data_IF_762043405948
#
_entry.id   IF_762043405948
#
_cell.length_a   1.000
_cell.length_b   1.000
_cell.length_c   1.000
_cell.angle_alpha   90.00
_cell.angle_beta   90.00
_cell.angle_gamma   90.00
#
_symmetry.space_group_name_H-M   'P 1'
#
loop_
_entity.id
_entity.type
_entity.pdbx_description
1 polymer ?
#
# COMPACT_ATOMS: atom_id res chain seq x y z
N UNK A 1 20.46 8.66 -10.65
CA UNK A 1 21.39 8.47 -9.16
C UNK A 1 19.63 8.95 -8.05
N UNK A 2 19.50 8.08 -7.59
CA UNK A 2 18.18 8.57 -6.64
C UNK A 2 19.18 7.94 -5.45
N UNK A 3 19.06 9.11 -4.22
CA UNK A 3 19.19 9.48 -2.79
C UNK A 3 18.67 9.43 -1.63
N UNK A 4 17.17 8.72 -1.72
CA UNK A 4 15.54 8.62 -1.20
C UNK A 4 16.39 7.80 -0.13
N UNK A 5 16.97 6.80 -0.33
CA UNK A 5 17.39 5.67 1.32
C UNK A 5 18.63 6.40 2.10
N UNK A 6 18.90 7.41 1.58
CA UNK A 6 20.52 8.66 2.39
C UNK A 6 19.02 9.40 3.45
N UNK A 7 17.79 9.90 3.20
CA UNK A 7 17.17 10.85 3.33
C UNK A 7 16.48 9.58 4.94
N UNK A 8 16.38 8.82 4.84
CA UNK A 8 15.72 8.21 6.01
C UNK A 8 16.60 8.37 7.32
N UNK A 9 16.23 8.67 8.34
CA UNK A 9 16.46 8.51 9.92
C UNK A 9 17.29 7.41 10.81
N UNK A 10 18.19 7.34 11.03
CA UNK A 10 18.34 5.99 11.57
C UNK A 10 17.55 5.63 12.74
N UNK A 11 16.25 5.36 12.41
CA UNK A 11 15.45 4.78 13.97
C UNK A 11 14.80 3.80 13.86
N UNK A 12 14.30 2.69 14.69
CA UNK A 12 13.62 1.93 14.91
C UNK A 12 12.06 1.72 14.34
N UNK A 13 11.98 2.85 14.02
CA UNK A 13 10.69 3.01 13.36
C UNK A 13 10.30 3.75 12.28
N UNK A 14 9.27 3.71 11.73
CA UNK A 14 8.97 4.49 10.30
C UNK A 14 8.57 6.22 10.96
N UNK A 15 9.19 7.04 10.33
CA UNK A 15 9.23 8.39 10.58
C UNK A 15 8.21 9.88 9.19
N UNK A 16 7.48 10.35 10.17
CA UNK A 16 7.44 11.90 8.82
C UNK A 16 8.44 11.75 7.45
N UNK A 17 9.54 12.03 8.06
CA UNK A 17 10.24 12.48 7.21
C UNK A 17 10.67 10.89 5.90
N UNK A 18 10.83 10.23 6.13
CA UNK A 18 10.34 9.06 5.07
C UNK A 18 9.89 9.31 3.89
N UNK A 19 8.70 10.20 4.47
CA UNK A 19 7.24 10.22 3.53
C UNK A 19 7.37 11.34 2.94
N UNK A 20 8.63 12.32 2.52
CA UNK A 20 8.43 13.69 2.60
C UNK A 20 8.66 13.62 0.96
N UNK A 21 9.47 12.16 0.22
CA UNK A 21 8.97 12.50 -1.04
C UNK A 21 8.49 11.97 -1.65
N UNK A 22 7.17 11.57 -0.78
CA UNK A 22 5.73 11.43 -1.30
C UNK A 22 5.33 10.05 -0.54
N UNK A 23 3.94 9.85 -0.69
CA UNK A 23 3.29 7.98 -0.16
C UNK A 23 4.30 6.91 -0.46
N UNK A 24 3.74 5.72 0.32
CA UNK A 24 4.58 4.80 0.01
C UNK A 24 3.75 3.64 0.70
N UNK A 25 3.72 3.12 -1.07
CA UNK A 25 2.91 1.48 -0.45
C UNK A 25 3.19 0.28 0.37
N UNK A 26 3.03 -0.13 1.45
CA UNK A 26 4.08 -1.13 2.28
C UNK A 26 2.40 -2.43 2.06
N UNK A 27 3.17 -3.43 2.95
CA UNK A 27 2.74 -4.80 3.17
C UNK A 27 2.73 -5.06 4.93
N UNK A 28 1.65 -5.48 5.64
CA UNK A 28 1.62 -5.90 6.69
C UNK A 28 2.16 -7.45 7.09
N UNK A 29 3.30 -7.36 7.62
CA UNK A 29 3.77 -9.04 7.87
C UNK A 29 3.64 -9.14 9.47
N UNK A 30 3.47 -8.67 10.71
CA UNK A 30 3.10 -8.91 11.35
C UNK A 30 2.49 -7.37 12.33
N UNK A 31 2.19 -7.78 13.38
CA UNK A 31 0.87 -6.83 14.36
C UNK A 31 1.46 -7.09 15.66
N UNK A 32 1.88 -6.11 16.87
CA UNK A 32 2.44 -6.06 18.04
C UNK A 32 1.80 -5.17 18.53
N UNK A 33 1.06 -5.70 19.99
CA UNK A 33 0.52 -4.84 20.73
C UNK A 33 1.14 -4.48 22.44
N UNK A 34 2.53 -4.24 22.46
CA UNK A 34 3.21 -3.99 23.28
C UNK A 34 2.42 -3.06 24.85
N UNK A 35 1.68 -1.99 24.30
CA UNK A 35 1.21 -1.30 25.34
C UNK A 35 1.44 -0.07 25.58
N UNK A 36 1.22 0.85 26.75
CA UNK A 36 2.09 2.33 26.60
C UNK A 36 1.71 3.18 25.85
N UNK A 37 2.46 4.14 25.70
CA UNK A 37 2.04 5.30 24.89
C UNK A 37 2.18 4.94 23.30
N UNK A 38 2.32 4.23 22.73
CA UNK A 38 2.78 3.74 21.24
C UNK A 38 2.20 2.44 21.50
N UNK A 39 0.61 2.08 21.51
CA UNK A 39 0.50 0.63 21.93
C UNK A 39 -0.12 -0.43 20.75
N UNK A 40 0.30 0.06 19.66
CA UNK A 40 0.25 -1.16 18.05
C UNK A 40 1.42 -0.60 17.30
N UNK A 41 2.39 -2.13 16.87
CA UNK A 41 3.25 -2.03 16.23
C UNK A 41 2.96 -2.37 14.45
N UNK A 42 3.27 -2.08 13.69
CA UNK A 42 2.98 -2.57 12.71
C UNK A 42 4.23 -2.86 11.74
N UNK A 43 5.08 -4.33 11.81
CA UNK A 43 5.60 -4.67 10.72
C UNK A 43 5.37 -4.73 9.52
N UNK A 44 6.24 -4.14 8.58
CA UNK A 44 6.21 -3.70 7.05
C UNK A 44 7.39 -4.12 6.51
N UNK A 45 6.78 -5.68 5.27
CA UNK A 45 7.79 -6.01 4.70
C UNK A 45 8.64 -5.55 3.42
N UNK A 46 8.28 -4.17 3.60
CA UNK A 46 9.21 -3.08 2.77
C UNK A 46 10.20 -2.13 3.32
N UNK A 47 10.39 -2.59 4.59
CA UNK A 47 10.73 -1.51 5.89
C UNK A 47 11.23 -2.83 6.95
N UNK A 48 11.61 -4.19 6.69
CA UNK A 48 12.04 -4.69 8.35
C UNK A 48 12.63 -3.99 9.24
N UNK A 49 12.37 -4.54 10.44
CA UNK A 49 12.65 -3.90 11.76
C UNK A 49 12.65 -2.03 12.04
N UNK A 50 11.49 -1.57 11.10
CA UNK A 50 11.22 -0.34 11.71
C UNK A 50 9.76 -0.25 11.38
N UNK A 51 8.93 -0.64 12.28
CA UNK A 51 7.32 -0.98 12.39
C UNK A 51 7.08 0.66 12.27
N UNK A 52 5.49 0.19 11.59
CA UNK A 52 4.68 1.42 10.98
C UNK A 52 3.86 1.61 12.92
N UNK A 53 3.94 2.44 13.46
CA UNK A 53 3.35 2.76 14.88
C UNK A 53 1.92 4.29 14.72
N UNK A 54 0.82 3.50 14.38
CA UNK A 54 -0.15 4.31 14.43
C UNK A 54 -0.83 5.24 15.32
N UNK A 55 -0.59 6.42 15.30
CA UNK A 55 -1.53 7.12 16.22
C UNK A 55 -3.28 6.98 16.29
N UNK A 56 -3.76 7.45 17.74
CA UNK A 56 -4.97 7.01 18.30
C UNK A 56 -5.75 7.32 16.95
N UNK A 57 -5.77 8.09 16.06
CA UNK A 57 -6.66 8.85 14.74
C UNK A 57 -6.92 7.14 13.61
N UNK A 58 -5.37 6.59 13.38
CA UNK A 58 -5.07 6.15 12.13
C UNK A 58 -5.19 4.50 12.84
N UNK A 59 -5.20 4.39 14.14
CA UNK A 59 -5.74 3.28 15.03
C UNK A 59 -7.57 2.96 14.45
N UNK A 60 -7.66 3.66 14.83
CA UNK A 60 -9.58 3.41 14.53
C UNK A 60 -9.68 3.77 13.17
N UNK A 61 -9.32 4.06 12.07
CA UNK A 61 -9.40 4.06 10.48
C UNK A 61 -9.28 2.53 10.61
N UNK A 62 -8.12 1.39 10.93
CA UNK A 62 -7.86 -0.04 11.07
C UNK A 62 -9.06 -0.37 11.62
N UNK A 63 -9.56 -0.60 12.76
CA UNK A 63 -10.63 -0.96 13.58
C UNK A 63 -11.59 -0.62 12.64
N UNK A 64 -12.00 0.29 12.07
CA UNK A 64 -13.35 0.40 11.17
C UNK A 64 -13.37 -0.47 9.95
N UNK A 65 -11.73 0.15 9.42
CA UNK A 65 -11.67 -0.84 8.17
C UNK A 65 -11.83 -2.71 7.91
N UNK A 66 -10.81 -2.91 8.96
CA UNK A 66 -10.67 -4.34 8.87
C UNK A 66 -10.98 -5.40 10.08
N UNK A 67 -11.93 -4.61 11.09
CA UNK A 67 -12.24 -4.89 12.38
C UNK A 67 -11.02 -4.53 13.58
N UNK A 68 -11.32 -5.17 14.86
CA UNK A 68 -10.75 -4.51 16.29
C UNK A 68 -9.22 -5.46 16.14
N UNK A 69 -9.51 -6.95 15.62
CA UNK A 69 -8.59 -7.96 15.44
C UNK A 69 -7.23 -7.96 14.92
N UNK A 70 -6.49 -7.66 15.04
CA UNK A 70 -5.02 -7.42 14.82
C UNK A 70 -4.31 -7.99 14.25
N UNK A 71 -4.60 -9.66 14.33
CA UNK A 71 -4.51 -10.66 13.47
C UNK A 71 -4.58 -10.78 12.06
N UNK A 72 -5.55 -10.42 12.03
CA UNK A 72 -6.45 -9.70 10.76
C UNK A 72 -5.87 -9.29 9.46
N UNK A 73 -5.13 -8.11 10.01
CA UNK A 73 -4.25 -7.15 9.19
C UNK A 73 -3.39 -7.73 8.32
N UNK A 74 -2.68 -8.88 8.69
CA UNK A 74 -1.49 -9.39 8.32
C UNK A 74 -1.51 -9.76 6.73
N UNK A 75 -0.82 -9.85 5.97
CA UNK A 75 -0.79 -9.60 4.69
C UNK A 75 -1.34 -8.87 3.68
N UNK A 76 -2.36 -8.13 4.68
CA UNK A 76 -3.14 -7.14 3.93
C UNK A 76 -1.80 -5.07 3.39
N UNK A 77 -2.28 -4.85 2.54
CA UNK A 77 -1.34 -3.58 2.07
C UNK A 77 -2.30 -2.17 2.47
N UNK A 78 -1.33 -0.86 2.87
CA UNK A 78 -1.32 0.79 2.75
C UNK A 78 -0.54 1.18 2.29
N UNK A 79 -1.65 2.39 1.97
CA UNK A 79 -0.59 3.13 1.47
C UNK A 79 0.00 4.28 2.84
N UNK A 80 1.36 4.76 3.06
CA UNK A 80 1.20 5.32 4.40
C UNK A 80 1.61 6.96 3.17
N UNK A 81 1.48 8.03 4.03
CA UNK A 81 1.95 9.43 3.75
C UNK A 81 2.27 9.90 4.74
N UNK A 82 3.19 11.41 4.42
CA UNK A 82 3.85 12.41 5.42
C UNK A 82 2.52 13.71 5.49
N UNK A 83 1.98 13.60 6.55
CA UNK A 83 0.84 14.59 6.86
C UNK A 83 1.75 15.91 7.95
N UNK A 84 2.20 16.93 7.34
CA UNK A 84 2.67 18.35 8.10
C UNK A 84 1.94 18.46 9.10
N UNK A 85 0.27 18.27 8.65
CA UNK A 85 -0.07 19.54 9.60
C UNK A 85 -0.68 18.93 10.94
N UNK A 86 -0.43 17.64 11.16
CA UNK A 86 -0.05 16.64 12.27
C UNK A 86 0.51 17.62 13.55
N UNK A 87 -0.19 17.91 14.53
CA UNK A 87 0.24 18.72 16.03
C UNK A 87 0.73 17.82 16.97
N UNK A 88 1.91 18.07 18.02
CA UNK A 88 1.61 17.57 19.06
C UNK A 88 2.23 18.43 20.15
N UNK A 89 1.54 18.35 21.10
CA UNK A 89 1.68 19.46 22.01
C UNK A 89 1.58 20.87 21.41
N UNK A 90 0.67 20.92 20.60
CA UNK A 90 0.70 22.53 20.26
C UNK A 90 1.61 22.83 18.94
N UNK A 91 2.17 22.00 18.44
CA UNK A 91 3.14 22.46 17.63
C UNK A 91 3.20 21.42 16.49
N UNK A 92 3.15 21.84 14.82
CA UNK A 92 3.06 20.85 13.98
C UNK A 92 4.48 20.04 13.99
N UNK A 93 4.44 19.03 14.44
CA UNK A 93 5.36 18.01 14.11
C UNK A 93 5.47 17.33 13.32
N UNK A 94 4.36 16.95 12.19
CA UNK A 94 4.03 16.23 11.77
C UNK A 94 3.57 14.70 11.80
N UNK A 95 3.28 13.75 11.22
CA UNK A 95 2.99 12.78 11.50
C UNK A 95 2.53 11.86 9.96
N UNK A 96 2.35 10.26 10.29
CA UNK A 96 2.51 9.50 9.03
C UNK A 96 0.71 8.82 9.09
N UNK A 97 -0.25 9.00 7.71
CA UNK A 97 -1.32 8.81 7.82
C UNK A 97 -1.58 7.61 7.10
N UNK A 98 -2.88 7.06 6.79
CA UNK A 98 -2.54 5.95 5.72
C UNK A 98 -3.79 6.87 4.57
N UNK A 99 -3.13 7.42 3.76
CA UNK A 99 -4.13 7.44 1.95
C UNK A 99 -4.66 6.45 1.40
N UNK A 100 -4.26 5.10 1.73
CA UNK A 100 -5.25 3.93 0.70
C UNK A 100 -5.21 2.31 1.92
N UNK A 101 -5.99 1.73 1.43
CA UNK A 101 -6.08 0.85 2.70
C UNK A 101 -6.33 -0.50 1.22
N UNK A 102 -6.03 -1.62 1.23
CA UNK A 102 -6.26 -2.76 0.76
C UNK A 102 -7.76 -3.55 1.22
N UNK A 103 -8.18 -4.17 0.92
CA UNK A 103 -9.63 -4.96 1.06
C UNK A 103 -10.66 -4.27 1.56
N UNK A 104 -11.04 -3.21 1.15
CA UNK A 104 -11.98 -2.46 1.33
C UNK A 104 -12.15 -1.97 -0.04
N UNK A 105 -14.22 -2.17 -0.12
CA UNK A 105 -14.22 -1.84 -1.82
C UNK A 105 -14.55 -0.47 -1.83
N UNK A 106 -14.81 0.04 -0.68
CA UNK A 106 -15.38 1.77 -0.90
C UNK A 106 -14.43 2.40 -0.53
N UNK A 107 -14.55 4.04 -0.44
CA UNK A 107 -13.73 4.48 0.61
C UNK A 107 -14.26 4.74 1.26
N UNK A 108 -13.82 4.72 2.58
CA UNK A 108 -14.23 4.99 3.89
C UNK A 108 -13.94 6.58 4.69
N UNK A 109 -15.13 6.81 4.95
CA UNK A 109 -14.73 8.06 5.66
C UNK A 109 -14.81 7.98 7.22
N UNK A 110 -13.80 8.83 7.62
CA UNK A 110 -14.35 8.62 9.19
C UNK A 110 -14.66 10.38 9.80
N UNK A 111 -14.94 10.46 10.68
CA UNK A 111 -15.34 11.80 11.41
C UNK A 111 -13.60 11.57 12.49
N UNK A 112 -12.54 12.23 11.86
CA UNK A 112 -11.63 11.87 12.94
C UNK A 112 -11.55 13.13 13.53
N UNK A 113 -10.79 13.22 15.07
CA UNK A 113 -10.56 14.63 15.83
C UNK A 113 -9.18 15.01 15.23
N UNK A 114 -9.22 16.22 14.44
CA UNK A 114 -8.37 16.89 13.90
C UNK A 114 -7.55 17.90 14.78
N UNK A 115 -8.39 18.50 15.88
CA UNK A 115 -7.78 19.36 17.23
C UNK A 115 -8.80 18.78 18.64
N UNK A 116 -8.31 19.73 19.25
CA UNK A 116 -9.56 19.11 20.45
C UNK A 116 -10.44 20.42 20.34
N UNK A 117 -11.57 19.43 20.80
CA UNK A 117 -13.09 20.02 20.10
C UNK A 117 -13.78 20.33 18.56
N UNK A 118 -12.73 19.56 17.60
CA UNK A 118 -12.71 19.81 15.89
C UNK A 118 -12.47 18.48 15.64
N UNK A 119 -13.93 17.72 14.51
CA UNK A 119 -14.04 16.62 13.90
C UNK A 119 -13.65 17.31 12.55
N UNK A 120 -13.06 16.36 11.72
CA UNK A 120 -13.12 16.80 10.00
C UNK A 120 -13.17 15.20 10.06
N UNK A 121 -13.84 15.26 8.38
CA UNK A 121 -13.61 13.99 7.53
C UNK A 121 -12.55 13.73 6.99
N UNK A 122 -11.93 12.23 7.70
CA UNK A 122 -10.83 11.82 7.17
C UNK A 122 -11.40 10.61 6.06
N UNK A 123 -10.88 10.51 5.05
CA UNK A 123 -11.32 9.54 3.79
C UNK A 123 -9.98 8.87 3.14
N UNK A 124 -10.60 7.54 3.20
CA UNK A 124 -9.47 6.62 3.31
C UNK A 124 -9.89 5.66 1.60
N UNK A 125 -8.58 5.63 1.16
CA UNK A 125 -9.21 5.15 -0.64
C UNK A 125 -8.83 3.73 -0.29
N UNK A 126 -9.56 3.07 -1.17
CA UNK A 126 -9.35 1.57 -1.63
C UNK A 126 -7.81 1.64 -2.27
N UNK A 127 -7.11 0.61 -1.87
CA UNK A 127 -5.75 0.59 -2.52
C UNK A 127 -6.24 0.00 -3.77
N UNK A 128 -5.65 0.45 -4.90
CA UNK A 128 -5.75 -0.09 -6.13
C UNK A 128 -4.76 -1.75 -6.21
N UNK A 129 -5.20 -3.04 -5.85
CA UNK A 129 -4.28 -4.26 -5.75
C UNK A 129 -3.21 -3.81 -7.18
N UNK A 130 -2.47 -4.29 -7.48
CA UNK A 130 -1.61 -4.41 -8.64
C UNK A 130 -2.35 -5.36 -9.09
N UNK A 131 -3.38 -4.75 -10.18
CA UNK A 131 -3.60 -5.78 -11.32
C UNK A 131 -2.63 -6.61 -11.48
N UNK A 132 -2.79 -7.58 -11.25
CA UNK A 132 -2.33 -8.92 -11.59
C UNK A 132 -2.51 -9.01 -13.27
N UNK A 133 -1.52 -8.60 -14.02
CA UNK A 133 -1.32 -8.35 -15.37
C UNK A 133 -2.55 -9.48 -15.97
N UNK A 134 -3.82 -9.78 -16.33
CA UNK A 134 -3.82 -10.71 -16.99
C UNK A 134 -3.38 -11.32 -18.22
N UNK A 135 -2.41 -11.83 -17.73
CA UNK A 135 -1.70 -12.38 -19.14
C UNK A 135 -2.37 -12.91 -19.90
N UNK A 136 -3.31 -13.91 -19.47
CA UNK A 136 -4.66 -14.47 -20.42
C UNK A 136 -5.33 -14.01 -21.37
N UNK A 137 -6.08 -12.59 -20.99
CA UNK A 137 -6.49 -11.75 -21.11
C UNK A 137 -5.87 -10.85 -22.55
N UNK A 138 -4.59 -10.50 -22.03
CA UNK A 138 -3.16 -9.44 -23.15
C UNK A 138 -3.01 -10.48 -24.26
N UNK A 139 -2.39 -11.68 -24.41
CA UNK A 139 -2.50 -12.83 -25.02
C UNK A 139 -3.64 -13.20 -25.87
N UNK A 140 -5.15 -13.25 -25.35
CA UNK A 140 -5.88 -13.65 -26.15
C UNK A 140 -6.10 -12.56 -26.93
N UNK A 141 -6.03 -10.82 -26.68
CA UNK A 141 -6.53 -9.55 -27.65
C UNK A 141 -5.13 -9.30 -28.73
N UNK A 142 -3.88 -10.07 -28.14
CA UNK A 142 -3.14 -9.56 -28.73
C UNK A 142 -3.07 -9.56 -30.72
N UNK A 143 -2.93 -8.15 -30.87
CA UNK A 143 -3.39 -8.26 -32.61
C UNK A 143 -2.40 -8.72 -33.43
N UNK A 144 -1.03 -9.09 -33.08
CA UNK A 144 -0.02 -9.16 -33.85
C UNK A 144 1.26 -10.19 -33.43
N UNK A 145 1.84 -10.57 -33.88
CA UNK A 145 2.95 -11.83 -33.12
C UNK A 145 3.98 -10.86 -33.21
N UNK A 146 4.16 -9.40 -33.05
CA UNK A 146 5.22 -8.61 -32.63
C UNK A 146 4.63 -8.18 -30.73
N UNK A 147 3.74 -8.32 -30.82
CA UNK A 147 3.03 -8.16 -29.34
C UNK A 147 3.09 -9.07 -28.49
N UNK A 148 2.96 -10.62 -29.19
CA UNK A 148 3.37 -11.96 -28.84
C UNK A 148 4.75 -11.49 -28.08
N UNK A 149 5.38 -11.21 -28.93
CA UNK A 149 6.33 -11.48 -28.64
C UNK A 149 7.28 -10.34 -27.27
N UNK A 150 6.85 -9.37 -27.42
CA UNK A 150 7.23 -8.51 -26.15
C UNK A 150 6.49 -9.16 -24.50
N UNK A 151 5.15 -9.54 -24.65
CA UNK A 151 4.35 -10.26 -23.87
C UNK A 151 5.40 -11.53 -23.19
N UNK A 152 5.89 -12.19 -24.22
CA UNK A 152 6.73 -13.94 -23.94
C UNK A 152 8.26 -12.85 -23.21
N UNK A 153 8.33 -11.30 -23.36
CA UNK A 153 9.64 -11.42 -22.88
C UNK A 153 9.09 -11.02 -20.97
N UNK A 154 8.23 -10.49 -20.88
CA UNK A 154 7.76 -9.86 -19.23
C UNK A 154 6.79 -10.95 -18.89
N UNK A 155 5.88 -12.15 -19.55
CA UNK A 155 5.17 -12.99 -18.66
C UNK A 155 6.10 -14.33 -17.98
N UNK A 156 5.09 -14.16 -16.84
CA UNK A 156 5.56 -15.93 -16.19
C UNK A 156 5.98 -17.24 -16.99
N UNK A 157 6.36 -18.08 -17.19
CA UNK A 157 6.57 -19.26 -17.89
C UNK A 157 5.67 -20.20 -17.69
N UNK A 158 4.59 -20.18 -17.16
CA UNK A 158 3.40 -20.82 -17.33
C UNK A 158 2.32 -20.05 -18.04
N UNK A 159 2.94 -19.18 -18.88
CA UNK A 159 1.81 -18.08 -19.58
C UNK A 159 2.14 -19.02 -21.39
N UNK A 160 3.19 -19.48 -21.13
CA UNK A 160 3.88 -19.59 -22.83
C UNK A 160 3.00 -20.73 -23.89
N UNK A 161 2.24 -21.62 -23.12
CA UNK A 161 1.42 -22.60 -23.61
C UNK A 161 0.15 -21.91 -24.65
N UNK A 162 0.06 -20.71 -23.95
CA UNK A 162 -0.94 -19.62 -24.14
C UNK A 162 -0.39 -19.18 -25.25
N UNK A 163 0.63 -18.26 -25.04
CA UNK A 163 1.45 -17.26 -26.51
C UNK A 163 1.39 -18.13 -27.03
N UNK A 164 1.99 -19.62 -27.54
CA UNK A 164 2.47 -20.42 -28.69
C UNK A 164 1.00 -20.54 -29.15
N UNK A 165 -0.16 -20.86 -29.05
CA UNK A 165 -1.56 -21.04 -29.33
C UNK A 165 -2.21 -19.90 -30.05
N UNK A 166 -1.70 -18.57 -29.45
CA UNK A 166 -2.19 -17.15 -30.02
C UNK A 166 -1.33 -16.87 -31.16
N UNK A 167 -0.51 -17.47 -31.11
CA UNK A 167 0.53 -17.20 -32.21
C UNK A 167 0.57 -17.66 -33.78
N UNK A 168 -0.17 -19.51 -32.97
CA UNK A 168 -0.13 -19.79 -34.22
C UNK A 168 -1.77 -19.63 -35.10
N UNK A 169 -2.68 -19.20 -34.25
CA UNK A 169 -3.97 -18.69 -34.82
C UNK A 169 -3.70 -17.22 -35.50
N UNK A 170 -2.83 -16.64 -34.85
CA UNK A 170 -2.78 -15.32 -36.15
C UNK A 170 -1.78 -15.33 -37.46
N UNK A 171 -1.20 -16.61 -37.14
CA UNK A 171 -0.59 -17.21 -38.74
C UNK A 171 -1.46 -17.83 -39.68
N UNK A 172 -2.55 -18.49 -39.39
CA UNK A 172 -4.11 -19.17 -39.92
C UNK A 172 -4.77 -18.10 -39.72
N UNK A 173 -4.93 -16.83 -39.93
CA UNK A 173 -5.59 -15.74 -40.47
C UNK A 173 -4.80 -14.70 -41.31
N UNK A 174 -3.66 -15.51 -41.62
CA UNK A 174 -2.77 -14.45 -42.43
C UNK A 174 -2.61 -15.55 -44.19
#
# INVERSE_FOLDING_TARGET
MDISETLAAKSDQQNYDDYLLGPRTVTITAVHVPGGDQPVHIELAEYPGRPYKPNKSMRRVLAKAWGPESGVWVGRGLTLFGNSKVSYGGKAVGGIEIAAMSHIDKPLSLPLTSKRGQKAVFTVQPLAMPTQRDWQQEISMAPDTDTLNRLWTEAPAQYQDAMKARAAQLKEAQ
#
